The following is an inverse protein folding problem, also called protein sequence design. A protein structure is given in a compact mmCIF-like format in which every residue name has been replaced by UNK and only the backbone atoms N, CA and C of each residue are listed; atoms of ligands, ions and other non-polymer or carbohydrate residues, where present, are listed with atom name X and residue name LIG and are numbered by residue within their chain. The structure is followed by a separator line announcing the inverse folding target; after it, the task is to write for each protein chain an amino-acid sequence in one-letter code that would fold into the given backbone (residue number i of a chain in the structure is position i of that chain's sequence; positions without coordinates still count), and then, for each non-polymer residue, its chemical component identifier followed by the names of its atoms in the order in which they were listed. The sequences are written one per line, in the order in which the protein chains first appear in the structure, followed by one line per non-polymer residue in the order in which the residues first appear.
data_IF_683197119749
#
_entry.id   IF_683197119749
#
_cell.length_a   1.000
_cell.length_b   1.000
_cell.length_c   1.000
_cell.angle_alpha   90.00
_cell.angle_beta   90.00
_cell.angle_gamma   90.00
#
_symmetry.space_group_name_H-M   'P 1'
#
loop_
_entity.id
_entity.type
_entity.pdbx_description
1 polymer ?
#
# COMPACT_ATOMS: atom_id res chain seq x y z
N UNK A 1 -20.22 -1.88 -3.99
CA UNK A 1 -19.15 -1.06 -4.09
C UNK A 1 -18.07 -2.18 -3.06
N UNK A 2 -17.03 -1.68 -3.64
CA UNK A 2 -15.90 -2.51 -2.81
C UNK A 2 -15.44 -1.40 -1.64
N UNK A 3 -15.55 -2.23 -0.80
CA UNK A 3 -14.91 -1.60 0.46
C UNK A 3 -13.07 -1.71 0.62
N UNK A 4 -12.69 -0.89 0.72
CA UNK A 4 -11.28 -0.22 0.28
C UNK A 4 -10.35 0.23 1.97
N UNK A 5 -11.22 -0.15 3.06
CA UNK A 5 -10.45 0.39 4.10
C UNK A 5 -9.31 -0.24 4.71
N UNK A 6 -8.88 -1.48 4.46
CA UNK A 6 -7.75 -1.69 4.69
C UNK A 6 -6.55 -1.73 3.54
N UNK A 7 -6.86 -1.13 2.48
CA UNK A 7 -6.24 -0.55 1.36
C UNK A 7 -5.72 0.71 2.13
N UNK A 8 -6.95 1.36 2.74
CA UNK A 8 -6.44 2.95 2.92
C UNK A 8 -5.49 3.10 4.33
N UNK A 9 -5.61 2.32 5.36
CA UNK A 9 -4.58 1.73 6.53
C UNK A 9 -3.24 1.49 5.71
N UNK A 10 -3.52 0.79 4.78
CA UNK A 10 -2.22 0.30 4.66
C UNK A 10 -1.56 1.52 3.67
N UNK A 11 -2.13 2.62 2.83
CA UNK A 11 -1.58 3.71 2.39
C UNK A 11 -1.56 4.80 3.35
N UNK A 12 -1.73 4.93 4.30
CA UNK A 12 -1.83 6.01 5.80
C UNK A 12 -0.57 5.21 6.07
N UNK A 13 -0.35 3.94 6.46
CA UNK A 13 0.75 3.36 6.94
C UNK A 13 2.45 3.83 6.22
N UNK A 14 2.26 3.77 5.16
CA UNK A 14 3.06 4.15 3.91
C UNK A 14 3.72 5.92 4.22
N UNK A 15 2.56 6.69 3.70
CA UNK A 15 2.25 8.29 4.24
C UNK A 15 3.23 8.43 5.48
N UNK A 16 2.92 7.87 6.72
CA UNK A 16 3.49 7.88 8.12
C UNK A 16 4.77 7.75 8.07
N UNK A 17 5.32 6.51 7.19
CA UNK A 17 6.46 6.16 7.40
C UNK A 17 7.19 6.87 6.49
N UNK A 18 6.92 7.61 5.69
CA UNK A 18 8.19 8.19 4.63
C UNK A 18 7.70 9.92 5.28
N UNK A 19 7.15 10.28 5.99
CA UNK A 19 7.00 11.48 7.16
C UNK A 19 7.85 11.49 7.59
N UNK A 20 8.00 10.13 8.94
CA UNK A 20 8.85 9.95 9.46
C UNK A 20 10.24 9.99 9.10
N UNK A 21 10.72 9.35 7.92
CA UNK A 21 12.17 9.10 7.74
C UNK A 21 12.25 10.81 6.42
N UNK A 22 11.40 11.50 5.82
CA UNK A 22 11.68 13.00 5.69
C UNK A 22 12.21 14.24 7.21
N UNK A 23 10.97 13.69 7.92
CA UNK A 23 11.18 14.65 9.09
C UNK A 23 12.19 14.66 10.17
N UNK A 24 12.50 13.27 10.30
CA UNK A 24 13.61 13.25 11.16
C UNK A 24 15.15 12.90 10.90
N UNK A 25 15.82 13.02 11.98
CA UNK A 25 17.31 13.22 11.37
C UNK A 25 18.18 11.51 11.60
N UNK A 26 17.52 10.88 10.68
CA UNK A 26 17.69 9.48 10.47
C UNK A 26 18.98 9.04 9.98
N UNK A 27 19.87 8.51 10.36
CA UNK A 27 21.29 7.80 10.30
C UNK A 27 20.80 7.23 8.44
N UNK A 28 21.77 7.27 7.71
CA UNK A 28 21.85 6.90 6.31
C UNK A 28 21.25 5.58 6.13
N UNK A 29 21.80 5.08 6.74
CA UNK A 29 21.50 3.31 7.00
C UNK A 29 19.91 3.04 7.25
N UNK A 30 19.62 4.28 8.22
CA UNK A 30 17.94 3.86 8.33
C UNK A 30 17.10 4.45 7.53
N UNK A 31 17.44 5.55 6.53
CA UNK A 31 16.96 6.05 5.86
C UNK A 31 16.98 4.79 4.64
N UNK A 32 17.89 4.04 3.96
CA UNK A 32 17.74 3.72 3.30
C UNK A 32 17.05 2.37 3.05
N UNK A 33 16.83 1.58 4.56
CA UNK A 33 16.03 0.86 5.34
C UNK A 33 14.63 1.27 5.01
N UNK A 34 14.34 2.21 5.51
CA UNK A 34 12.85 3.07 5.10
C UNK A 34 12.56 2.98 3.94
N UNK A 35 13.43 3.17 3.32
CA UNK A 35 12.67 3.51 1.57
C UNK A 35 12.50 1.87 1.04
N UNK A 36 13.54 1.20 1.60
CA UNK A 36 13.06 -0.68 1.62
C UNK A 36 11.76 -1.26 1.59
N UNK A 37 11.27 -0.39 2.84
CA UNK A 37 9.83 -0.83 3.26
C UNK A 37 9.19 -0.31 2.96
N UNK A 38 9.21 1.00 2.41
CA UNK A 38 8.03 1.92 1.46
C UNK A 38 7.72 1.28 0.18
N UNK A 39 8.61 0.61 -0.15
CA UNK A 39 8.62 0.22 -1.81
C UNK A 39 8.11 -1.39 -1.23
N UNK A 40 8.57 -2.31 -0.61
CA UNK A 40 7.92 -3.30 -0.39
C UNK A 40 6.33 -3.25 0.48
N UNK A 41 5.93 -2.06 1.15
CA UNK A 41 4.74 -2.08 1.70
C UNK A 41 3.64 -1.31 0.44
N UNK A 42 4.44 -0.46 -0.40
CA UNK A 42 3.45 -0.03 -1.39
C UNK A 42 3.44 -1.09 -2.70
N UNK A 43 4.68 -2.32 -3.23
CA UNK A 43 4.32 -2.99 -3.92
C UNK A 43 3.27 -4.37 -3.39
N UNK A 44 3.06 -4.28 -2.18
CA UNK A 44 2.05 -5.43 -1.29
C UNK A 44 0.87 -4.62 -1.55
N UNK A 45 0.50 -3.26 -1.43
CA UNK A 45 -0.69 -2.33 -1.43
C UNK A 45 -1.34 -3.12 -2.94
N UNK A 46 -0.13 -2.20 -4.38
CA UNK A 46 -0.82 -2.70 -5.34
C UNK A 46 -1.72 -4.31 -5.61
N UNK A 47 -0.61 -5.14 -5.34
CA UNK A 47 -1.27 -6.63 -5.55
C UNK A 47 -2.40 -7.00 -5.25
N UNK A 48 -2.87 -6.39 -3.88
CA UNK A 48 -4.01 -5.99 -2.90
C UNK A 48 -5.12 -5.75 -4.16
N UNK A 49 -5.11 -4.52 -4.46
CA UNK A 49 -5.79 -3.98 -5.40
C UNK A 49 -6.27 -4.26 -6.73
N UNK A 50 -4.96 -4.85 -7.33
CA UNK A 50 -4.89 -5.64 -8.45
C UNK A 50 -6.08 -6.57 -8.31
N UNK A 51 -6.12 -7.66 -7.19
CA UNK A 51 -6.82 -8.97 -6.99
C UNK A 51 -8.17 -8.32 -6.60
N UNK A 52 -8.30 -7.15 -6.16
CA UNK A 52 -9.82 -6.68 -5.70
C UNK A 52 -10.27 -6.13 -6.86
N UNK A 53 -10.00 -5.34 -7.92
CA UNK A 53 -9.72 -5.21 -9.67
C UNK A 53 -10.38 -6.60 -10.45
N UNK A 54 -9.41 -7.46 -10.11
CA UNK A 54 -10.14 -8.54 -10.83
C UNK A 54 -11.63 -9.28 -10.27
N UNK A 55 -11.51 -9.56 -8.65
CA UNK A 55 -12.74 -10.19 -8.28
C UNK A 55 -14.13 -9.24 -8.59
N UNK A 56 -13.55 -7.97 -8.80
CA UNK A 56 -14.80 -6.81 -9.23
C UNK A 56 -15.54 -7.45 -10.24
N UNK A 57 -14.09 -7.59 -11.38
CA UNK A 57 -15.16 -7.99 -12.85
C UNK A 57 -15.24 -9.35 -13.22
N UNK A 58 -14.90 -10.06 -12.05
CA UNK A 58 -15.49 -11.61 -12.19
C UNK A 58 -17.05 -11.93 -11.77
N UNK A 59 -17.24 -11.03 -10.25
CA UNK A 59 -18.64 -11.06 -9.91
C UNK A 59 -19.50 -10.13 -10.96
N UNK A 60 -19.16 -9.72 -11.86
CA UNK A 60 -20.21 -9.30 -12.89
C UNK A 60 -20.32 -9.78 -14.46
N UNK A 61 -19.64 -11.18 -14.38
CA UNK A 61 -19.48 -11.54 -15.41
C UNK A 61 -20.35 -12.84 -15.00
N UNK A 62 -20.57 -12.89 -13.51
CA UNK A 62 -21.41 -14.45 -13.20
C UNK A 62 -23.05 -13.43 -12.63
N UNK A 63 -23.24 -12.86 -12.14
CA UNK A 63 -24.86 -12.21 -12.51
C UNK A 63 -25.18 -11.45 -14.01
N UNK A 64 -24.97 -11.86 -14.84
CA UNK A 64 -25.47 -11.78 -16.22
C UNK A 64 -26.28 -13.70 -16.70
#
# INVERSE_FOLDING_TARGET
MTDLFFESLALDRIDLVARLVTSSNCQEEDRELALFWIAEMTAALIDELNKIEKNSYQNHLTDS
#
